data_IF_763666266851
#
_entry.id   IF_763666266851
#
_cell.length_a   1.000
_cell.length_b   1.000
_cell.length_c   1.000
_cell.angle_alpha   90.00
_cell.angle_beta   90.00
_cell.angle_gamma   90.00
#
_symmetry.space_group_name_H-M   'P 1'
#
loop_
_entity.id
_entity.type
_entity.pdbx_description
1 polymer ?
#
# COMPACT_ATOMS: atom_id res chain seq x y z
N UNK A 1 -10.13 10.44 -21.79
CA UNK A 1 -10.59 9.64 -20.97
C UNK A 1 -9.62 8.55 -21.14
N UNK A 2 -9.03 7.92 -20.50
CA UNK A 2 -7.95 6.35 -20.34
C UNK A 2 -8.60 5.39 -21.39
N UNK A 3 -8.34 4.79 -22.28
CA UNK A 3 -8.90 3.66 -22.55
C UNK A 3 -8.31 2.28 -22.14
N UNK A 4 -8.85 1.34 -22.31
CA UNK A 4 -8.14 -0.13 -22.09
C UNK A 4 -6.75 -0.52 -22.23
N UNK A 5 -6.25 -0.22 -23.29
CA UNK A 5 -5.35 -0.04 -23.78
C UNK A 5 -4.02 0.83 -22.99
N UNK A 6 -4.12 1.83 -22.49
CA UNK A 6 -3.39 2.95 -21.61
C UNK A 6 -3.67 2.05 -20.34
N UNK A 7 -4.64 1.48 -19.84
CA UNK A 7 -4.47 1.15 -18.71
C UNK A 7 -3.56 -0.23 -18.15
N UNK A 8 -3.77 -0.74 -19.54
CA UNK A 8 -3.10 -2.47 -19.70
C UNK A 8 -1.50 -1.90 -19.44
N UNK A 9 -1.05 -0.90 -20.36
CA UNK A 9 0.23 0.12 -20.58
C UNK A 9 0.65 0.18 -18.80
N UNK A 10 -0.39 0.73 -17.93
CA UNK A 10 0.02 1.32 -16.45
C UNK A 10 0.14 0.16 -15.84
N UNK A 11 -0.67 -1.36 -16.02
CA UNK A 11 -0.08 -2.40 -15.43
C UNK A 11 1.08 -3.18 -15.39
N UNK A 12 1.84 -2.85 -16.72
CA UNK A 12 2.98 -3.32 -17.05
C UNK A 12 4.08 -2.61 -16.67
N UNK A 13 4.22 -1.26 -16.67
CA UNK A 13 5.06 -0.65 -15.50
C UNK A 13 5.17 -0.61 -14.27
N UNK A 14 3.68 -0.58 -13.85
CA UNK A 14 3.48 -1.14 -12.11
C UNK A 14 4.61 -2.14 -12.06
N UNK A 15 4.46 -3.51 -12.81
CA UNK A 15 5.01 -4.78 -12.40
C UNK A 15 6.49 -4.58 -12.53
N UNK A 16 6.81 -3.54 -13.56
CA UNK A 16 8.52 -3.55 -14.01
C UNK A 16 8.89 -2.74 -12.49
N UNK A 17 8.28 -1.79 -12.31
CA UNK A 17 8.93 -1.31 -10.97
C UNK A 17 8.49 -1.40 -9.59
N UNK A 18 7.54 -2.37 -9.71
CA UNK A 18 7.20 -3.12 -8.02
C UNK A 18 7.97 -4.17 -7.69
N UNK A 19 8.26 -5.28 -8.78
CA UNK A 19 8.95 -6.56 -8.45
C UNK A 19 9.67 -6.77 -7.54
N UNK A 20 10.83 -6.29 -7.29
CA UNK A 20 11.71 -6.45 -5.82
C UNK A 20 11.03 -6.18 -4.52
N UNK A 21 10.02 -5.23 -4.25
CA UNK A 21 9.19 -4.83 -3.59
C UNK A 21 7.92 -5.12 -2.71
N UNK A 22 7.00 -5.83 -3.80
CA UNK A 22 5.85 -6.23 -3.87
C UNK A 22 5.87 -7.59 -4.99
N UNK A 23 6.32 -8.95 -4.86
CA UNK A 23 6.28 -9.77 -5.87
C UNK A 23 5.08 -10.09 -5.97
N UNK A 24 3.97 -10.24 -5.44
CA UNK A 24 2.76 -10.65 -5.05
C UNK A 24 1.88 -9.88 -6.28
N UNK A 25 1.89 -8.62 -6.38
CA UNK A 25 1.69 -7.28 -6.78
C UNK A 25 2.02 -6.99 -8.48
N UNK A 26 3.25 -7.41 -8.14
CA UNK A 26 3.90 -7.67 -9.77
C UNK A 26 4.03 -8.55 -10.85
N UNK A 27 3.55 -9.45 -9.91
CA UNK A 27 3.49 -10.82 -10.77
C UNK A 27 1.53 -10.86 -10.94
N UNK A 28 0.53 -10.57 -10.61
CA UNK A 28 -0.87 -9.88 -10.53
C UNK A 28 -0.90 -8.82 -12.08
N UNK A 29 -0.22 -7.78 -11.50
CA UNK A 29 0.08 -6.31 -12.51
C UNK A 29 0.41 -7.25 -14.12
N UNK A 30 1.19 -7.86 -13.93
CA UNK A 30 1.69 -8.76 -15.28
C UNK A 30 0.34 -9.40 -16.04
N UNK A 31 -0.27 -10.08 -15.05
CA UNK A 31 -1.33 -10.63 -15.29
C UNK A 31 -2.58 -9.97 -15.98
N UNK A 32 -2.85 -9.05 -15.07
CA UNK A 32 -4.06 -7.94 -15.34
C UNK A 32 -3.53 -7.04 -16.65
N UNK A 33 -2.53 -6.87 -16.90
CA UNK A 33 -1.98 -6.04 -18.54
C UNK A 33 -2.37 -6.75 -19.46
N UNK A 34 -2.53 -8.60 -19.13
CA UNK A 34 -2.59 -9.26 -20.65
C UNK A 34 -3.93 -9.88 -20.04
N UNK A 35 -4.96 -8.83 -19.14
CA UNK A 35 -6.56 -9.40 -19.51
C UNK A 35 -7.04 -8.05 -19.62
N UNK A 36 -7.89 -7.98 -20.78
CA UNK A 36 -8.62 -6.33 -21.06
C UNK A 36 -10.17 -6.75 -19.95
N UNK A 37 -10.47 -7.18 -19.56
CA UNK A 37 -12.00 -7.26 -18.86
C UNK A 37 -11.40 -6.74 -17.30
N UNK A 38 -10.58 -7.68 -16.67
CA UNK A 38 -9.57 -6.93 -15.43
C UNK A 38 -8.97 -5.67 -15.59
N UNK A 39 -8.27 -5.07 -16.47
CA UNK A 39 -7.45 -4.11 -16.93
C UNK A 39 -8.76 -2.94 -16.73
N UNK A 40 -9.42 -3.69 -17.97
CA UNK A 40 -11.12 -2.34 -17.99
C UNK A 40 -11.93 -1.90 -16.78
N UNK A 41 -11.64 -2.88 -15.54
CA UNK A 41 -12.49 -2.52 -14.35
C UNK A 41 -11.86 -1.03 -14.09
N UNK A 42 -10.42 -0.50 -14.18
CA UNK A 42 -9.49 0.35 -13.60
C UNK A 42 -10.45 1.56 -14.22
N UNK A 43 -10.98 1.62 -15.37
CA UNK A 43 -11.99 2.89 -15.60
C UNK A 43 -13.05 3.22 -15.40
N UNK A 44 -13.60 2.44 -14.07
CA UNK A 44 -14.59 3.33 -13.21
C UNK A 44 -14.10 4.15 -12.07
N UNK A 45 -12.80 3.89 -12.32
CA UNK A 45 -12.17 4.81 -11.14
C UNK A 45 -12.24 6.26 -11.38
N UNK A 46 -12.22 7.19 -10.61
CA UNK A 46 -12.19 9.05 -11.41
C UNK A 46 -10.23 9.07 -11.67
N UNK A 47 -10.25 10.05 -12.82
CA UNK A 47 -9.31 10.46 -13.25
C UNK A 47 -8.38 10.58 -12.47
N UNK A 48 -7.85 11.31 -11.49
CA UNK A 48 -7.03 11.42 -10.04
C UNK A 48 -6.69 10.06 -9.40
N UNK A 49 -7.61 8.71 -9.65
CA UNK A 49 -7.63 7.71 -8.89
C UNK A 49 -6.92 6.80 -9.55
N UNK A 50 -6.84 6.49 -11.13
CA UNK A 50 -6.76 5.60 -12.15
C UNK A 50 -5.69 5.19 -12.22
N UNK A 51 -5.09 4.49 -10.88
CA UNK A 51 -3.76 4.15 -10.83
C UNK A 51 -4.10 2.56 -10.22
N UNK A 52 -3.00 1.59 -10.48
CA UNK A 52 -3.22 0.16 -10.00
C UNK A 52 -3.30 -0.20 -8.97
N UNK A 53 -2.97 0.51 -8.10
CA UNK A 53 -2.88 0.67 -6.42
C UNK A 53 -4.70 0.56 -6.25
N UNK A 54 -5.61 0.71 -6.74
CA UNK A 54 -6.94 1.11 -6.31
C UNK A 54 -7.37 -0.41 -6.10
N UNK A 55 -7.23 -0.68 -7.52
CA UNK A 55 -7.81 -1.93 -8.18
C UNK A 55 -7.44 -2.93 -6.95
N UNK A 56 -5.97 -3.33 -6.88
CA UNK A 56 -5.29 -4.42 -5.33
C UNK A 56 -6.08 -3.86 -4.22
N UNK A 57 -6.24 -2.56 -3.65
CA UNK A 57 -7.16 -2.41 -2.34
C UNK A 57 -8.34 -2.89 -2.67
N UNK A 58 -8.86 -2.37 -3.88
CA UNK A 58 -10.59 -2.64 -4.30
C UNK A 58 -10.88 -4.08 -3.80
N UNK A 59 -9.73 -5.28 -4.36
CA UNK A 59 -9.85 -6.33 -4.51
C UNK A 59 -9.40 -7.13 -3.11
N UNK A 60 -8.43 -6.44 -2.74
CA UNK A 60 -8.13 -6.68 -1.24
C UNK A 60 -9.25 -6.53 -0.05
N UNK A 61 -9.79 -5.53 0.01
CA UNK A 61 -11.13 -5.29 0.42
C UNK A 61 -11.91 -6.58 0.57
N UNK A 62 -12.16 -6.96 -0.49
CA UNK A 62 -13.50 -8.09 -0.74
C UNK A 62 -12.30 -9.30 -0.15
N UNK A 63 -11.10 -9.19 -0.45
CA UNK A 63 -10.70 -10.66 0.23
C UNK A 63 -10.71 -10.55 1.89
N UNK A 64 -10.60 -9.48 2.79
CA UNK A 64 -10.82 -9.36 4.29
C UNK A 64 -12.17 -9.64 4.85
N UNK A 65 -13.09 -9.15 3.58
CA UNK A 65 -14.28 -9.21 3.63
C UNK A 65 -14.95 -11.05 3.60
N UNK A 66 -13.65 -11.71 3.41
CA UNK A 66 -14.17 -13.13 2.85
C UNK A 66 -14.68 -14.06 1.58
N UNK A 67 -14.63 -12.85 0.94
CA UNK A 67 -14.69 -13.42 -0.33
C UNK A 67 -14.52 -14.18 -1.28
N UNK A 68 -12.93 -14.58 -1.20
CA UNK A 68 -12.16 -14.86 -1.98
C UNK A 68 -11.30 -16.07 -0.68
N UNK A 69 -11.22 -16.84 0.11
CA UNK A 69 -10.23 -17.75 0.75
C UNK A 69 -8.79 -18.70 0.05
N UNK A 70 -9.33 -18.61 -1.49
CA UNK A 70 -8.45 -19.15 -2.38
C UNK A 70 -7.40 -18.50 -2.65
N UNK A 71 -7.69 -17.12 -2.74
CA UNK A 71 -6.82 -15.89 -2.88
C UNK A 71 -6.30 -15.02 -1.58
N UNK A 72 -6.77 -15.48 -0.33
CA UNK A 72 -6.65 -14.91 0.75
C UNK A 72 -5.03 -15.97 1.28
N UNK A 73 -5.12 -16.61 0.84
CA UNK A 73 -3.54 -17.81 1.00
C UNK A 73 -2.41 -17.44 0.34
N UNK A 74 -2.83 -16.00 -0.39
CA UNK A 74 -1.79 -15.82 -1.45
C UNK A 74 -1.01 -14.64 -0.44
N UNK A 75 -2.07 -13.75 0.17
CA UNK A 75 -1.38 -12.62 1.25
C UNK A 75 -0.27 -12.93 2.47
N UNK A 76 0.49 -12.30 2.43
CA UNK A 76 1.60 -12.71 3.80
C UNK A 76 1.36 -11.87 5.07
N UNK A 77 0.05 -10.55 5.32
CA UNK A 77 -0.48 -10.15 6.00
C UNK A 77 -1.99 -11.31 6.67
N UNK A 78 -1.78 -12.50 5.85
CA UNK A 78 -3.59 -12.84 6.08
C UNK A 78 -2.88 -14.14 5.78
N UNK A 79 -2.18 -14.85 5.79
CA UNK A 79 -1.32 -16.37 5.73
C UNK A 79 0.00 -16.24 6.39
N UNK A 80 0.39 -17.05 7.52
CA UNK A 80 1.72 -17.20 7.96
C UNK A 80 2.52 -17.89 7.11
N UNK A 81 2.15 -18.55 6.15
CA UNK A 81 2.70 -18.90 5.09
C UNK A 81 2.32 -18.79 3.87
N UNK A 82 2.22 -17.87 3.19
CA UNK A 82 2.06 -17.26 1.80
C UNK A 82 1.73 -18.87 0.88
N UNK A 83 0.44 -19.02 0.15
CA UNK A 83 1.06 -19.87 -0.80
C UNK A 83 1.95 -19.37 -2.35
N UNK A 84 2.65 -20.33 -2.86
CA UNK A 84 3.78 -20.08 -3.62
C UNK A 84 3.14 -19.88 -5.13
N UNK A 85 1.62 -20.88 -5.59
CA UNK A 85 1.26 -20.95 -6.63
C UNK A 85 0.69 -19.94 -6.93
N UNK A 86 0.41 -19.93 -8.58
CA UNK A 86 -0.28 -18.57 -9.38
C UNK A 86 -1.87 -18.24 -8.78
N UNK A 87 -1.71 -17.25 -7.74
CA UNK A 87 -2.62 -16.27 -7.47
C UNK A 87 -3.56 -15.66 -8.60
N UNK A 88 -2.99 -15.91 -9.89
CA UNK A 88 -3.91 -15.08 -10.74
C UNK A 88 -5.45 -15.82 -10.76
N UNK A 89 -5.79 -17.33 -11.00
CA UNK A 89 -6.68 -17.62 -11.33
C UNK A 89 -7.57 -17.38 -10.60
N UNK A 90 -7.39 -17.37 -8.97
CA UNK A 90 -8.31 -16.56 -7.78
C UNK A 90 -8.76 -15.38 -7.91
N UNK A 91 -7.54 -14.97 -8.53
CA UNK A 91 -8.25 -13.01 -8.67
C UNK A 91 -9.05 -12.86 -9.41
N UNK A 92 -8.81 -13.09 -10.70
CA UNK A 92 -9.73 -13.53 -11.96
C UNK A 92 -10.61 -13.72 -11.60
N UNK A 93 -11.30 -14.71 -11.29
CA UNK A 93 -12.54 -15.21 -10.76
C UNK A 93 -13.21 -14.56 -9.84
N UNK A 94 -12.65 -14.10 -8.65
CA UNK A 94 -13.10 -12.87 -8.04
C UNK A 94 -13.40 -11.62 -8.75
N UNK A 95 -12.24 -11.32 -9.51
CA UNK A 95 -12.91 -9.51 -10.27
C UNK A 95 -14.14 -9.95 -11.56
N UNK A 96 -14.42 -11.27 -12.14
CA UNK A 96 -15.56 -11.44 -12.90
C UNK A 96 -16.65 -12.19 -11.78
N UNK A 97 -16.59 -12.50 -10.40
CA UNK A 97 -18.20 -12.63 -9.71
C UNK A 97 -18.27 -11.60 -9.45
N UNK A 98 -17.69 -10.44 -8.98
CA UNK A 98 -17.90 -9.59 -8.10
C UNK A 98 -17.71 -7.98 -9.12
N UNK A 99 -17.57 -7.89 -10.90
CA UNK A 99 -17.21 -6.96 -10.93
C UNK A 99 -17.91 -5.78 -10.92
N UNK A 100 -19.48 -5.72 -10.69
CA UNK A 100 -20.37 -4.56 -10.27
C UNK A 100 -20.12 -4.18 -8.83
N UNK A 101 -19.56 -5.04 -8.00
CA UNK A 101 -19.15 -4.54 -6.53
C UNK A 101 -17.62 -3.71 -6.91
N UNK A 102 -17.02 -4.27 -7.18
CA UNK A 102 -15.61 -3.25 -7.78
C UNK A 102 -15.59 -2.47 -8.28
N UNK A 103 -16.73 -2.13 -9.38
CA UNK A 103 -17.19 -0.85 -10.59
C UNK A 103 -17.24 0.07 -9.31
N UNK A 104 -18.35 0.08 -8.33
CA UNK A 104 -19.03 1.16 -7.26
C UNK A 104 -17.53 1.16 -6.52
N UNK A 105 -16.39 0.39 -5.97
CA UNK A 105 -15.52 0.50 -4.86
C UNK A 105 -14.57 1.52 -5.64
N UNK A 106 -13.97 1.11 -7.15
CA UNK A 106 -13.51 1.85 -7.90
C UNK A 106 -13.65 3.46 -7.88
N UNK A 107 -15.25 3.50 -8.59
CA UNK A 107 -16.04 4.95 -8.58
C UNK A 107 -15.89 5.70 -7.69
N UNK A 108 -16.16 5.22 -6.28
CA UNK A 108 -16.43 6.03 -5.05
C UNK A 108 -15.47 5.91 -4.32
N UNK A 109 -14.17 4.66 -3.90
CA UNK A 109 -13.09 4.45 -3.00
C UNK A 109 -12.16 5.63 -3.78
N UNK A 110 -10.72 5.77 -2.70
CA UNK A 110 -9.15 6.40 -2.69
C UNK A 110 -8.58 5.63 -2.10
N UNK A 111 -7.34 5.33 -2.82
CA UNK A 111 -6.10 5.09 -1.49
C UNK A 111 -5.51 6.32 -1.35
N UNK A 112 -5.04 6.33 -0.03
CA UNK A 112 -4.17 7.36 0.37
C UNK A 112 -2.83 7.01 1.22
N UNK A 113 -1.62 7.28 0.88
CA UNK A 113 -0.45 6.67 1.68
C UNK A 113 -0.08 6.84 2.89
N UNK A 114 -0.22 6.15 3.84
CA UNK A 114 0.35 6.35 4.81
C UNK A 114 1.66 5.60 4.54
N UNK A 115 2.80 6.64 5.32
CA UNK A 115 4.21 6.42 5.08
C UNK A 115 5.13 6.46 6.55
N UNK A 116 4.52 5.75 7.18
CA UNK A 116 5.08 5.39 8.49
C UNK A 116 7.09 5.65 8.91
N UNK A 117 7.15 5.42 7.76
CA UNK A 117 9.21 5.63 7.74
C UNK A 117 9.26 6.45 8.40
N UNK A 118 8.66 8.06 7.18
CA UNK A 118 9.03 9.62 7.81
C UNK A 118 9.28 9.61 8.97
N UNK A 119 8.50 8.76 10.19
CA UNK A 119 8.69 8.96 11.36
C UNK A 119 9.91 8.73 11.62
N UNK A 120 10.68 7.96 11.15
CA UNK A 120 12.14 8.20 11.61
C UNK A 120 12.77 9.53 11.34
N UNK A 121 12.34 10.12 10.57
CA UNK A 121 13.44 11.28 10.77
C UNK A 121 12.70 12.48 11.15
N UNK A 122 11.45 12.51 11.70
CA UNK A 122 10.83 13.48 12.92
C UNK A 122 11.13 13.70 13.90
N UNK A 123 11.37 12.40 14.73
CA UNK A 123 12.46 12.14 16.11
C UNK A 123 13.10 13.23 16.68
N UNK A 124 14.34 13.15 15.35
CA UNK A 124 16.03 13.95 15.61
C UNK A 124 15.72 15.10 14.59
N UNK A 125 14.38 15.49 14.43
CA UNK A 125 14.16 17.06 13.59
C UNK A 125 13.49 17.33 14.96
N UNK A 126 13.03 17.02 15.91
CA UNK A 126 11.81 17.08 16.88
C UNK A 126 12.89 17.45 17.94
N UNK A 127 13.66 16.50 17.87
CA UNK A 127 15.35 16.82 19.42
C UNK A 127 15.58 17.97 18.87
N UNK A 128 16.13 18.08 17.38
CA UNK A 128 16.65 19.02 17.35
C UNK A 128 16.10 20.55 17.77
N UNK A 129 15.01 20.59 17.41
CA UNK A 129 14.04 22.12 17.81
C UNK A 129 13.85 22.00 19.14
N UNK A 130 13.60 21.32 20.07
CA UNK A 130 13.04 21.00 21.30
C UNK A 130 14.55 21.62 21.85
N UNK A 131 15.67 21.09 21.97
CA UNK A 131 17.08 21.55 22.00
C UNK A 131 17.52 23.47 22.35
N UNK A 132 16.93 23.58 21.17
CA UNK A 132 16.91 25.30 20.60
C UNK A 132 16.08 25.67 20.95
N UNK A 133 14.65 25.61 21.68
CA UNK A 133 13.78 26.50 21.40
C UNK A 133 13.14 26.31 22.89
N UNK A 134 13.72 25.05 23.97
CA UNK A 134 13.47 24.97 24.76
C UNK A 134 11.84 24.53 25.81
N UNK A 135 11.11 24.74 24.61
CA UNK A 135 9.66 24.78 24.41
C UNK A 135 8.91 22.90 23.88
N UNK A 136 7.80 23.03 24.35
CA UNK A 136 6.89 22.13 23.53
C UNK A 136 6.60 22.33 22.40
N UNK A 137 7.07 20.52 21.78
CA UNK A 137 6.43 20.91 20.29
C UNK A 137 5.06 20.01 19.92
N UNK A 138 4.19 20.98 19.24
CA UNK A 138 3.00 20.40 18.63
C UNK A 138 3.16 20.30 17.59
N UNK A 139 2.62 18.83 16.82
CA UNK A 139 2.58 18.83 15.59
C UNK A 139 1.40 18.77 14.56
N UNK A 140 0.97 19.59 13.52
CA UNK A 140 0.11 19.49 12.53
C UNK A 140 0.20 19.45 11.13
N UNK A 141 -0.41 18.36 11.08
CA UNK A 141 -0.43 17.35 9.74
C UNK A 141 -1.53 17.60 8.79
N UNK A 142 -1.08 18.32 7.68
CA UNK A 142 -2.44 18.66 6.92
C UNK A 142 -2.48 17.70 5.79
N UNK A 143 -3.50 17.33 5.94
CA UNK A 143 -3.37 15.35 5.11
C UNK A 143 -3.52 14.48 5.60
N UNK A 144 -3.19 14.49 6.54
CA UNK A 144 -2.17 13.08 7.27
C UNK A 144 -2.54 11.66 7.27
N UNK A 145 -3.94 11.34 6.23
CA UNK A 145 -4.41 10.30 5.57
C UNK A 145 -5.26 9.73 7.19
N UNK A 146 -4.26 8.60 7.48
CA UNK A 146 -4.93 8.17 8.44
C UNK A 146 -4.76 8.40 10.16
N UNK A 147 -3.72 9.38 9.98
CA UNK A 147 -3.04 9.77 10.87
C UNK A 147 -1.49 9.56 11.88
N UNK A 148 -1.54 8.21 10.59
CA UNK A 148 -0.33 7.36 11.28
C UNK A 148 0.63 8.25 11.37
N UNK A 149 1.28 9.25 10.57
CA UNK A 149 2.65 9.81 11.35
C UNK A 149 2.35 10.55 12.01
N UNK A 150 1.09 11.12 12.99
CA UNK A 150 0.83 11.66 13.84
C UNK A 150 1.31 10.91 15.26
N UNK A 151 1.65 9.77 15.56
CA UNK A 151 2.05 8.54 16.05
C UNK A 151 3.30 8.25 16.56
N UNK A 152 4.18 9.18 15.84
CA UNK A 152 5.46 9.06 16.04
C UNK A 152 6.14 8.47 17.15
N UNK A 153 5.90 9.44 18.28
CA UNK A 153 6.20 9.52 19.64
C UNK A 153 5.54 7.86 20.18
N UNK A 154 4.60 6.99 19.45
CA UNK A 154 4.25 5.59 19.86
C UNK A 154 4.86 4.65 19.27
N UNK A 155 6.30 4.89 18.16
CA UNK A 155 6.62 3.53 16.90
C UNK A 155 8.38 3.56 17.94
N UNK A 156 8.83 2.23 18.03
CA UNK A 156 10.22 2.21 18.40
C UNK A 156 11.08 2.77 16.88
N UNK A 157 12.78 2.66 17.17
CA UNK A 157 12.90 3.19 15.88
C UNK A 157 14.47 2.35 16.35
N UNK A 158 14.82 1.77 15.08
CA UNK A 158 16.19 1.55 14.82
C UNK A 158 17.25 2.21 13.78
N UNK A 159 18.17 2.67 14.33
CA UNK A 159 19.10 3.46 13.84
C UNK A 159 20.38 2.73 13.69
N UNK A 160 21.07 2.89 12.19
CA UNK A 160 22.05 2.40 11.95
C UNK A 160 22.94 3.44 11.07
N UNK A 161 24.21 3.72 11.46
CA UNK A 161 24.52 3.20 12.84
C UNK A 161 23.60 4.13 13.96
N UNK A 162 23.52 4.00 14.82
CA UNK A 162 22.68 4.71 16.22
C UNK A 162 22.13 4.01 17.22
N UNK A 163 21.37 2.61 17.21
CA UNK A 163 21.17 2.36 17.99
C UNK A 163 19.34 2.05 18.36
N UNK A 164 18.94 1.47 19.24
CA UNK A 164 17.07 1.29 19.51
C UNK A 164 16.76 2.58 20.04
N UNK A 165 15.82 3.22 19.97
CA UNK A 165 15.21 4.65 20.58
C UNK A 165 13.69 4.36 20.46
N UNK A 166 12.96 5.21 21.60
CA UNK A 166 11.77 5.56 21.48
C UNK A 166 11.25 4.17 22.42
N UNK A 167 9.82 4.29 22.30
CA UNK A 167 9.16 3.11 23.57
C UNK A 167 9.26 2.12 23.12
N UNK A 168 9.06 0.95 23.95
CA UNK A 168 8.61 -0.31 23.97
C UNK A 168 7.66 -0.94 23.07
N UNK A 169 7.63 -0.72 21.13
CA UNK A 169 7.10 -0.93 20.50
C UNK A 169 6.69 -2.25 19.90
N UNK A 170 5.64 -2.56 19.42
CA UNK A 170 5.51 -3.80 18.13
C UNK A 170 5.73 -3.25 16.78
N UNK A 171 5.14 -2.06 16.95
CA UNK A 171 6.31 -1.51 15.59
C UNK A 171 7.39 -0.94 15.55
N UNK A 172 8.83 -1.08 15.08
CA UNK A 172 10.04 -0.76 15.03
C UNK A 172 10.62 -0.09 13.76
N UNK A 173 10.31 0.80 13.33
CA UNK A 173 10.98 1.27 12.25
C UNK A 173 12.69 1.40 11.74
N UNK A 174 13.05 0.47 11.09
CA UNK A 174 14.44 0.97 10.83
C UNK A 174 14.69 2.03 9.85
N UNK A 175 15.78 2.22 9.98
CA UNK A 175 16.53 3.50 9.59
C UNK A 175 17.62 3.57 9.59
N UNK A 176 18.46 3.61 8.29
CA UNK A 176 20.03 3.16 8.04
C UNK A 176 20.53 4.40 6.70
N UNK A 177 21.67 5.24 7.71
CA UNK A 177 21.82 6.27 6.45
C UNK A 177 22.92 5.59 5.58
N UNK A 178 23.00 5.78 4.18
CA UNK A 178 23.72 5.42 3.30
C UNK A 178 24.35 6.38 2.56
N UNK A 179 25.72 6.35 2.45
CA UNK A 179 26.21 7.25 1.97
C UNK A 179 26.80 6.93 0.28
#
# INVERSE_FOLDING_TARGET
MADTGEVQQMFRDFAATTAARAPLYARLSTAIADDPDVAGLLLAAPPSQGIPVLLFAAVHDLVLRGHAPELAAHYPNLAAHPAEGDPWPAFRALCRREDGLLRTLLASRHTQTNEIGRCALFLPAFELVAAETAAPIAQVDVGTSAGLTLLWHRYGYRYEPGGDVGPDSSVVLPCSVRG
#
